data_IF_266329497739
#
_entry.id   IF_266329497739
#
_cell.length_a   1.000
_cell.length_b   1.000
_cell.length_c   1.000
_cell.angle_alpha   90.00
_cell.angle_beta   90.00
_cell.angle_gamma   90.00
#
_symmetry.space_group_name_H-M   'P 1'
#
loop_
_entity.id
_entity.type
_entity.pdbx_description
1 polymer ?
#
# COMPACT_ATOMS: atom_id res chain seq x y z
N UNK A 1 -25.00 -1.22 -7.67
CA UNK A 1 -23.52 -1.29 -7.89
C UNK A 1 -22.93 -1.82 -7.25
N UNK A 2 -21.87 -2.40 -7.68
CA UNK A 2 -21.01 -2.96 -6.80
C UNK A 2 -19.69 -2.30 -7.26
N UNK A 3 -19.67 -1.24 -6.02
CA UNK A 3 -18.30 -1.31 -6.25
C UNK A 3 -17.09 -2.15 -5.25
N UNK A 4 -16.45 -2.90 -6.25
CA UNK A 4 -15.57 -3.90 -5.95
C UNK A 4 -14.63 -3.09 -5.70
N UNK A 5 -14.39 -2.76 -4.26
CA UNK A 5 -12.71 -2.50 -3.45
C UNK A 5 -11.96 -3.71 -3.92
N UNK A 6 -11.03 -3.64 -4.61
CA UNK A 6 -10.23 -5.01 -5.19
C UNK A 6 -8.62 -4.76 -3.99
N UNK A 7 -8.66 -4.68 -2.93
CA UNK A 7 -7.20 -5.14 -1.97
C UNK A 7 -7.33 -5.98 -1.60
N UNK A 8 -6.28 -6.37 -0.86
CA UNK A 8 -5.95 -7.71 -0.11
C UNK A 8 -5.45 -6.93 0.95
N UNK A 9 -6.07 -7.47 2.21
CA UNK A 9 -5.30 -7.65 3.47
C UNK A 9 -4.30 -8.74 3.85
N UNK A 10 -3.20 -8.37 4.37
CA UNK A 10 -1.59 -9.59 4.60
C UNK A 10 -1.60 -9.15 6.07
N UNK A 11 -1.08 -10.42 6.78
CA UNK A 11 -1.13 -10.93 7.92
C UNK A 11 0.50 -10.49 7.91
N UNK A 12 1.10 -9.51 8.97
CA UNK A 12 2.16 -8.74 8.93
C UNK A 12 2.67 -9.25 10.23
N UNK A 13 4.46 -8.94 10.26
CA UNK A 13 4.64 -9.24 11.69
C UNK A 13 4.65 -7.94 12.22
N UNK A 14 5.15 -7.54 13.92
CA UNK A 14 5.11 -5.84 14.20
C UNK A 14 6.05 -5.54 13.53
N UNK A 15 6.45 -4.11 13.08
CA UNK A 15 7.58 -3.24 12.65
C UNK A 15 7.98 -4.18 11.11
N UNK A 16 7.06 -4.94 10.41
CA UNK A 16 7.80 -5.24 9.11
C UNK A 16 8.15 -4.18 8.38
N UNK A 17 9.15 -4.82 7.39
CA UNK A 17 9.40 -3.73 6.19
C UNK A 17 8.36 -3.52 5.10
N UNK A 18 7.38 -2.59 4.47
CA UNK A 18 6.88 -2.21 3.53
C UNK A 18 7.55 -2.19 2.18
N UNK A 19 7.81 -2.51 1.33
CA UNK A 19 8.29 -1.84 0.36
C UNK A 19 7.43 -1.68 -1.40
N UNK A 20 7.93 -0.85 -2.05
CA UNK A 20 7.35 -0.85 -3.26
C UNK A 20 7.67 -1.73 -4.38
N UNK A 21 5.82 -2.07 -4.78
CA UNK A 21 6.08 -3.28 -5.82
C UNK A 21 6.87 -3.27 -6.96
N UNK A 22 7.14 -1.90 -7.39
CA UNK A 22 7.47 -1.58 -8.64
C UNK A 22 8.06 -0.16 -8.53
N UNK A 23 9.13 0.26 -9.54
CA UNK A 23 9.68 1.42 -9.24
C UNK A 23 8.54 2.60 -9.44
N UNK A 24 8.75 4.08 -9.18
CA UNK A 24 7.74 5.03 -9.26
C UNK A 24 7.82 6.30 -8.75
N UNK A 25 6.85 6.63 -8.63
CA UNK A 25 6.90 8.15 -8.03
C UNK A 25 6.15 8.64 -6.81
N UNK A 26 6.15 8.64 -5.57
CA UNK A 26 5.11 8.64 -4.49
C UNK A 26 4.00 10.26 -4.66
N UNK A 27 2.89 10.01 -4.90
CA UNK A 27 2.20 10.62 -5.70
C UNK A 27 0.85 11.13 -3.93
N UNK A 28 1.18 10.19 -3.26
CA UNK A 28 0.27 10.62 -2.09
C UNK A 28 1.51 9.95 -0.68
N UNK A 29 1.15 10.61 0.55
CA UNK A 29 1.98 10.18 1.96
C UNK A 29 1.10 11.49 2.52
N UNK A 30 0.65 10.58 3.41
CA UNK A 30 -0.43 11.26 4.61
C UNK A 30 -0.79 10.18 5.70
N UNK A 31 -1.55 10.73 6.63
CA UNK A 31 -2.03 10.26 7.88
C UNK A 31 -3.62 10.59 7.87
N UNK A 32 -3.98 9.22 7.87
CA UNK A 32 -5.43 8.85 8.02
C UNK A 32 -6.26 8.39 9.04
N UNK A 33 -7.11 8.78 10.02
CA UNK A 33 -8.04 7.69 10.90
C UNK A 33 -8.53 6.83 11.00
N UNK A 34 -8.80 6.74 9.58
CA UNK A 34 -9.50 5.06 9.39
C UNK A 34 -8.23 4.06 8.73
N UNK A 35 -7.21 5.00 7.97
CA UNK A 35 -6.63 4.14 7.24
C UNK A 35 -4.84 3.64 8.05
N UNK A 36 -4.43 4.69 9.21
CA UNK A 36 -3.74 5.31 9.84
C UNK A 36 -1.96 5.85 8.51
N UNK A 37 -1.32 5.39 8.42
CA UNK A 37 -0.32 6.25 7.54
C UNK A 37 -0.85 5.57 6.00
N UNK A 38 -0.90 5.95 5.11
CA UNK A 38 -1.41 5.75 3.50
C UNK A 38 0.31 6.53 2.93
N UNK A 39 0.57 5.65 2.02
CA UNK A 39 1.64 5.45 0.93
C UNK A 39 0.89 5.38 -0.54
N UNK A 40 0.83 5.80 -1.53
CA UNK A 40 0.40 5.77 -3.15
C UNK A 40 1.87 6.16 -3.68
N UNK A 41 1.82 4.98 -4.90
CA UNK A 41 3.02 5.20 -5.44
C UNK A 41 2.18 5.48 -6.65
N UNK A 42 2.80 5.94 -7.93
CA UNK A 42 2.38 6.23 -9.41
C UNK A 42 3.41 5.35 -9.98
N UNK A 43 3.51 4.53 -10.60
CA UNK A 43 4.55 3.92 -11.58
C UNK A 43 4.00 3.78 -12.84
N UNK A 44 4.72 3.25 -14.07
CA UNK A 44 4.77 3.27 -15.40
C UNK A 44 3.14 2.50 -15.64
N UNK A 45 2.82 2.96 -16.73
CA UNK A 45 1.13 2.00 -17.66
C UNK A 45 -0.33 2.70 -16.75
N UNK A 46 0.37 3.21 -16.01
CA UNK A 46 -0.87 4.14 -15.25
C UNK A 46 -1.45 3.38 -13.90
N UNK A 47 -0.56 2.58 -13.61
CA UNK A 47 -0.65 1.98 -12.11
C UNK A 47 -0.78 2.61 -11.04
N UNK A 48 -0.93 2.47 -10.11
CA UNK A 48 -1.10 2.87 -8.91
C UNK A 48 -0.96 1.73 -7.96
N UNK A 49 0.02 1.69 -6.68
CA UNK A 49 -0.12 1.19 -5.85
C UNK A 49 -0.52 2.09 -4.33
N UNK A 50 -1.28 1.06 -3.71
CA UNK A 50 -1.24 1.94 -2.28
C UNK A 50 -1.69 0.94 -1.44
N UNK A 51 -0.73 1.69 -0.03
CA UNK A 51 -0.23 0.70 1.12
C UNK A 51 -0.88 1.19 2.31
N UNK A 52 -2.35 0.87 3.05
CA UNK A 52 -2.80 1.27 4.32
C UNK A 52 -2.45 0.46 5.44
N UNK A 53 -2.66 1.32 6.52
CA UNK A 53 -2.44 0.82 8.39
C UNK A 53 -1.08 0.73 8.55
N UNK A 54 -0.10 1.73 8.15
CA UNK A 54 1.29 1.73 7.88
C UNK A 54 1.38 2.41 9.26
N UNK A 55 2.25 2.57 9.98
CA UNK A 55 2.88 3.21 11.70
C UNK A 55 3.61 4.18 11.09
N UNK A 56 4.27 4.12 9.78
CA UNK A 56 5.09 5.23 9.50
C UNK A 56 6.16 5.34 8.26
N UNK A 57 5.45 6.26 7.50
CA UNK A 57 6.36 6.64 6.20
C UNK A 57 7.97 6.92 6.01
N UNK A 58 8.42 6.03 5.39
CA UNK A 58 9.96 6.62 4.74
C UNK A 58 10.12 7.67 3.91
N UNK A 59 9.02 7.92 2.93
CA UNK A 59 9.10 8.76 1.53
C UNK A 59 8.08 9.57 2.09
N UNK A 60 7.89 10.85 1.26
CA UNK A 60 6.93 11.74 0.83
C UNK A 60 6.63 12.06 -0.16
N UNK A 61 5.21 12.60 -0.47
CA UNK A 61 5.00 13.04 -2.20
C UNK A 61 6.74 13.81 -2.96
N UNK A 62 6.02 13.38 -4.18
CA UNK A 62 7.36 13.58 -4.80
C UNK A 62 8.33 12.69 -4.59
N UNK A 63 8.85 11.63 -3.98
CA UNK A 63 10.21 11.13 -3.72
C UNK A 63 9.76 10.25 -5.19
N UNK A 64 10.92 9.63 -5.54
CA UNK A 64 11.15 8.72 -6.37
C UNK A 64 11.48 7.43 -5.65
N UNK A 65 11.14 5.81 -6.05
CA UNK A 65 11.45 5.10 -5.24
C UNK A 65 11.31 4.31 -6.39
N UNK A 66 12.48 2.99 -5.85
CA UNK A 66 12.76 1.50 -6.74
C UNK A 66 11.74 0.59 -6.20
N UNK A 67 11.49 -0.79 -7.45
CA UNK A 67 11.51 -1.73 -7.31
C UNK A 67 11.78 -2.44 -5.78
N UNK A 68 11.35 -3.06 -5.00
CA UNK A 68 11.65 -3.56 -3.36
C UNK A 68 12.22 -2.32 -2.45
N UNK A 69 12.06 -1.39 -2.81
CA UNK A 69 12.96 -0.52 -2.04
C UNK A 69 11.78 -0.14 -0.87
N UNK A 70 12.59 -0.07 0.62
CA UNK A 70 11.25 0.39 1.58
C UNK A 70 10.80 1.51 1.69
N UNK A 71 9.76 1.97 2.14
CA UNK A 71 8.98 3.10 1.65
C UNK A 71 7.86 3.14 2.93
N UNK A 72 7.73 2.38 3.76
CA UNK A 72 6.95 2.43 5.08
C UNK A 72 7.09 1.38 6.28
N UNK A 73 6.52 1.00 7.53
CA UNK A 73 6.73 0.11 8.37
C UNK A 73 5.46 -0.03 8.97
N UNK A 74 5.15 -1.44 8.47
CA UNK A 74 3.91 -1.91 9.44
C UNK A 74 3.53 -2.00 10.88
N UNK A 75 2.26 -1.83 11.59
CA UNK A 75 2.62 -1.75 12.58
C UNK A 75 2.16 -2.48 13.81
N UNK A 76 2.22 -2.23 14.87
CA UNK A 76 2.54 -3.39 16.19
C UNK A 76 1.45 -4.12 16.59
N UNK A 77 0.42 -3.71 15.92
CA UNK A 77 -0.99 -4.68 16.46
C UNK A 77 -1.18 -6.31 16.25
N UNK A 78 -0.41 -6.94 16.90
CA UNK A 78 -0.33 -8.08 17.48
C UNK A 78 -1.28 -8.35 18.04
N UNK A 79 -2.53 -7.67 19.01
CA UNK A 79 -3.65 -8.02 19.93
C UNK A 79 -4.52 -7.83 19.84
N UNK A 80 -5.08 -7.02 18.72
CA UNK A 80 -6.34 -7.03 17.81
C UNK A 80 -7.34 -7.98 17.22
N UNK A 81 -8.19 -9.01 17.24
CA UNK A 81 -8.89 -9.58 16.95
C UNK A 81 -9.89 -9.49 15.64
N UNK A 82 -9.68 -8.17 15.02
CA UNK A 82 -10.47 -7.67 14.25
C UNK A 82 -9.89 -6.43 13.50
N UNK A 83 -9.14 -7.13 12.58
CA UNK A 83 -9.17 -6.26 11.35
C UNK A 83 -8.06 -5.30 10.85
N UNK A 84 -7.22 -4.74 11.25
CA UNK A 84 -6.30 -3.85 11.37
C UNK A 84 -4.71 -4.46 10.73
N UNK A 85 -5.26 -5.14 9.86
CA UNK A 85 -4.05 -6.30 8.70
C UNK A 85 -3.59 -5.10 7.21
N UNK A 86 -2.35 -5.27 7.65
CA UNK A 86 -1.82 -4.19 6.40
C UNK A 86 -2.57 -4.59 5.11
N UNK A 87 -3.13 -2.91 3.97
CA UNK A 87 -3.79 -3.77 3.29
C UNK A 87 -3.26 -2.87 2.16
N UNK A 88 -3.48 -3.62 0.86
CA UNK A 88 -2.69 -3.37 -0.23
C UNK A 88 -4.04 -3.18 -1.29
N UNK A 89 -3.55 -1.79 -1.95
CA UNK A 89 -4.82 -2.23 -3.33
C UNK A 89 -3.68 -1.74 -4.17
N UNK A 90 -4.48 -2.41 -5.74
CA UNK A 90 -3.60 -1.93 -6.89
C UNK A 90 -5.14 -1.16 -8.13
N UNK A 91 -4.62 -0.24 -8.54
CA UNK A 91 -5.31 0.69 -9.49
C UNK A 91 -4.65 0.32 -10.98
N UNK A 92 -5.34 0.49 -11.64
CA UNK A 92 -4.75 0.43 -13.01
C UNK A 92 -6.21 1.56 -13.70
N UNK A 93 -5.33 2.86 -14.89
CA UNK A 93 -5.92 4.27 -15.77
C UNK A 93 -7.42 4.27 -14.33
N UNK A 94 -7.19 4.30 -12.94
CA UNK A 94 -8.07 5.03 -11.96
C UNK A 94 -9.04 4.32 -11.96
N UNK A 95 -8.97 2.61 -12.08
CA UNK A 95 -9.96 1.82 -11.26
C UNK A 95 -9.08 0.65 -10.22
N UNK A 96 -10.00 -0.08 -9.39
CA UNK A 96 -9.18 -1.20 -8.42
C UNK A 96 -9.10 -2.48 -9.41
N UNK A 97 -7.45 -2.54 -8.92
CA UNK A 97 -7.95 -3.92 -10.28
C UNK A 97 -7.48 -5.33 -8.99
N UNK A 98 -7.79 -6.48 -8.80
CA UNK A 98 -7.72 -7.55 -8.20
C UNK A 98 -5.95 -7.65 -7.88
N UNK A 99 -4.89 -7.42 -7.02
CA UNK A 99 -3.49 -7.30 -7.24
C UNK A 99 -3.09 -8.85 -7.29
N UNK A 100 -3.84 -10.14 -6.89
CA UNK A 100 -3.93 -11.56 -7.36
C UNK A 100 -3.90 -11.90 -8.96
N UNK A 101 -4.67 -11.04 -9.46
CA UNK A 101 -4.38 -11.50 -11.08
C UNK A 101 -3.16 -10.97 -11.66
N UNK A 102 -2.60 -9.94 -11.25
CA UNK A 102 -1.74 -8.70 -11.66
C UNK A 102 -0.37 -9.68 -11.17
N UNK A 103 -0.26 -9.64 -10.06
CA UNK A 103 1.21 -10.19 -9.45
C UNK A 103 1.04 -11.08 -9.46
N UNK A 104 1.67 -11.76 -10.37
CA UNK A 104 1.89 -13.22 -10.82
C UNK A 104 3.72 -13.48 -10.15
N UNK A 105 3.26 -14.44 -9.40
CA UNK A 105 4.76 -14.76 -8.49
C UNK A 105 5.51 -16.05 -9.75
#
# INVERSE_FOLDING_TARGET
MEDKHYGISILTAPNESVVSVLAGTVIYASYSFDYGWVIHVQHDENYVSIYKHNTSLLKKAGDSVKAGEVIAFTGENASNKTGDQFYFELWKKGKPVNPEEVIIF
#
